data_IF_518400805480
#
_entry.id   IF_518400805480
#
_cell.length_a   1.000
_cell.length_b   1.000
_cell.length_c   1.000
_cell.angle_alpha   90.00
_cell.angle_beta   90.00
_cell.angle_gamma   90.00
#
_symmetry.space_group_name_H-M   'P 1'
#
loop_
_entity.id
_entity.type
_entity.pdbx_description
1 polymer ?
#
# COMPACT_ATOMS: atom_id res chain seq x y z
N UNK A 1 -11.67 -0.21 1.86
CA UNK A 1 -11.51 -0.04 0.56
C UNK A 1 -11.28 -1.84 0.19
N UNK A 2 -11.54 -2.79 0.99
CA UNK A 2 -11.08 -3.99 0.38
C UNK A 2 -12.58 -4.16 0.71
N UNK A 3 -13.65 -4.03 1.59
CA UNK A 3 -14.77 -4.51 2.07
C UNK A 3 -15.69 -4.25 0.50
N UNK A 4 -15.19 -3.02 -0.11
CA UNK A 4 -15.81 -2.26 -1.38
C UNK A 4 -15.44 -3.10 -2.48
N UNK A 5 -14.30 -3.06 -2.92
CA UNK A 5 -14.18 -3.88 -4.01
C UNK A 5 -14.86 -5.06 -3.68
N UNK A 6 -14.92 -6.23 -2.56
CA UNK A 6 -15.25 -7.41 -2.50
C UNK A 6 -17.29 -7.07 -2.53
N UNK A 7 -17.64 -5.86 -2.21
CA UNK A 7 -19.45 -5.90 -2.44
C UNK A 7 -19.12 -5.82 -3.76
N UNK A 8 -18.79 -5.39 -4.24
CA UNK A 8 -18.31 -4.86 -6.47
C UNK A 8 -18.36 -6.60 -6.52
N UNK A 9 -17.61 -6.85 -6.18
CA UNK A 9 -17.19 -8.67 -6.85
C UNK A 9 -18.70 -9.43 -7.06
N UNK A 10 -18.89 -9.45 -5.22
CA UNK A 10 -20.38 -10.07 -4.83
C UNK A 10 -21.43 -9.72 -5.24
N UNK A 11 -21.76 -8.37 -6.42
CA UNK A 11 -22.72 -7.54 -7.09
C UNK A 11 -21.99 -7.85 -8.68
N UNK A 12 -20.95 -8.53 -8.96
CA UNK A 12 -20.57 -8.97 -10.08
C UNK A 12 -19.92 -8.07 -10.86
N UNK A 13 -19.54 -6.97 -10.53
CA UNK A 13 -19.07 -5.21 -10.86
C UNK A 13 -17.36 -5.29 -10.64
N UNK A 14 -16.80 -6.18 -10.43
CA UNK A 14 -15.27 -6.29 -9.95
C UNK A 14 -14.77 -7.91 -10.71
N UNK A 15 -13.38 -8.15 -11.03
CA UNK A 15 -13.40 -9.40 -10.67
C UNK A 15 -12.93 -10.18 -9.57
N UNK A 16 -12.50 -11.37 -8.96
CA UNK A 16 -12.14 -11.79 -7.94
C UNK A 16 -10.58 -11.11 -7.68
N UNK A 17 -9.41 -11.00 -8.48
CA UNK A 17 -8.07 -10.65 -8.31
C UNK A 17 -8.04 -9.37 -7.60
N UNK A 18 -9.09 -8.70 -7.78
CA UNK A 18 -8.90 -7.44 -7.37
C UNK A 18 -9.29 -7.10 -5.91
N UNK A 19 -9.97 -8.22 -5.44
CA UNK A 19 -10.49 -7.96 -3.92
C UNK A 19 -9.74 -9.08 -2.89
N UNK A 20 -9.51 -8.88 -1.69
CA UNK A 20 -8.84 -9.56 -0.26
C UNK A 20 -8.53 -11.03 -0.73
N UNK A 21 -9.86 -11.43 -1.66
CA UNK A 21 -9.73 -13.32 -1.74
C UNK A 21 -8.88 -13.21 -2.59
N UNK A 22 -8.77 -12.45 -3.70
CA UNK A 22 -7.45 -12.83 -4.98
C UNK A 22 -6.09 -12.15 -4.62
N UNK A 23 -5.99 -11.17 -5.22
CA UNK A 23 -4.06 -10.52 -5.46
C UNK A 23 -4.48 -9.16 -4.78
N UNK A 24 -5.14 -8.79 -3.72
CA UNK A 24 -5.03 -7.63 -3.03
C UNK A 24 -4.96 -7.77 -1.71
N UNK A 25 -3.66 -7.71 -1.17
CA UNK A 25 -3.61 -8.13 0.31
C UNK A 25 -3.39 -6.80 0.65
N UNK A 26 -4.09 -5.88 0.34
CA UNK A 26 -3.66 -4.21 1.29
C UNK A 26 -4.33 -4.35 2.88
N UNK A 27 -5.51 -5.16 3.25
CA UNK A 27 -6.05 -5.64 3.90
C UNK A 27 -4.78 -6.11 5.35
N UNK A 28 -3.41 -6.34 4.74
CA UNK A 28 -2.24 -6.85 5.74
C UNK A 28 -1.83 -5.62 6.41
N UNK A 29 -1.90 -4.35 5.44
CA UNK A 29 -0.99 -3.28 5.88
C UNK A 29 -1.94 -2.65 6.54
N UNK A 30 -3.48 -2.32 6.17
CA UNK A 30 -4.75 -1.68 6.84
C UNK A 30 -4.62 -2.35 8.46
N UNK A 31 -4.87 -3.29 8.72
CA UNK A 31 -4.76 -4.35 9.89
C UNK A 31 -3.50 -3.85 11.00
N UNK A 32 -2.19 -3.99 10.28
CA UNK A 32 -0.96 -3.92 11.18
C UNK A 32 -0.65 -2.40 11.26
N UNK A 33 -1.40 -1.43 10.59
CA UNK A 33 -1.34 -0.09 10.74
C UNK A 33 -1.63 0.68 11.99
N UNK A 34 -2.56 0.21 13.13
CA UNK A 34 -2.66 0.91 14.49
C UNK A 34 -1.96 -0.04 15.23
N UNK A 35 -1.42 -1.15 14.96
CA UNK A 35 -0.96 -1.32 16.34
C UNK A 35 0.71 -1.15 15.59
N UNK A 36 1.08 -0.69 14.76
CA UNK A 36 2.78 -0.57 14.29
C UNK A 36 2.67 1.03 14.64
N UNK A 37 1.56 1.94 14.74
CA UNK A 37 1.67 3.15 15.24
C UNK A 37 1.59 3.05 16.88
N UNK A 38 0.79 2.31 17.68
CA UNK A 38 0.93 2.07 18.83
C UNK A 38 2.19 1.78 19.23
N UNK A 39 3.04 0.80 18.41
CA UNK A 39 4.35 0.18 19.30
C UNK A 39 5.44 1.32 18.48
N UNK A 40 5.09 2.44 17.93
CA UNK A 40 6.23 3.45 17.95
C UNK A 40 6.38 4.35 18.41
N UNK A 41 4.46 4.77 18.93
CA UNK A 41 4.02 5.64 19.95
C UNK A 41 4.48 5.48 21.34
N UNK A 42 3.98 4.38 22.07
CA UNK A 42 4.53 3.41 23.32
C UNK A 42 5.45 2.58 23.30
N UNK A 43 6.35 1.84 22.61
CA UNK A 43 7.15 0.82 22.59
C UNK A 43 8.42 1.15 22.08
N UNK A 44 8.81 2.44 21.57
CA UNK A 44 10.35 2.21 21.09
C UNK A 44 10.23 1.71 20.26
N UNK A 45 9.08 1.43 19.10
CA UNK A 45 10.21 0.51 17.59
C UNK A 45 11.00 0.87 16.83
N UNK A 46 11.69 0.22 17.08
CA UNK A 46 13.39 0.70 16.24
C UNK A 46 12.93 1.19 14.77
N UNK A 47 13.67 1.95 14.20
CA UNK A 47 13.27 2.93 12.85
C UNK A 47 13.81 1.79 11.71
N UNK A 48 14.77 0.74 12.22
CA UNK A 48 14.71 -0.05 10.95
C UNK A 48 13.86 -1.05 10.71
N UNK A 49 12.97 -1.50 11.82
CA UNK A 49 11.90 -2.09 12.03
C UNK A 49 10.58 -1.41 10.84
N UNK A 50 10.50 0.02 11.69
CA UNK A 50 9.28 0.50 10.99
C UNK A 50 9.63 0.58 9.36
N UNK A 51 10.73 1.02 9.12
CA UNK A 51 11.40 0.76 7.68
C UNK A 51 11.14 -0.14 6.88
N UNK A 52 11.37 -1.30 7.50
CA UNK A 52 10.90 -2.42 6.89
C UNK A 52 9.06 -2.68 6.76
N UNK A 53 8.96 -2.44 7.53
CA UNK A 53 7.04 -2.40 7.53
C UNK A 53 6.26 -1.69 6.53
N UNK A 54 7.33 -0.66 6.21
CA UNK A 54 7.21 0.36 5.33
C UNK A 54 7.65 -0.03 3.41
N UNK A 55 8.62 -0.59 3.63
CA UNK A 55 8.82 -1.49 2.81
C UNK A 55 8.19 -2.59 1.66
N UNK A 56 7.73 -3.32 3.00
CA UNK A 56 6.72 -4.38 2.74
C UNK A 56 5.25 -3.87 2.24
N UNK A 57 5.15 -2.74 3.08
CA UNK A 57 3.13 -1.79 2.67
C UNK A 57 3.48 -1.24 1.06
N UNK A 58 4.85 -0.87 0.67
CA UNK A 58 4.84 -0.32 -0.67
C UNK A 58 4.67 -1.51 -1.74
N UNK A 59 5.61 -2.79 -1.32
CA UNK A 59 5.66 -4.15 -2.28
C UNK A 59 4.53 -4.33 -2.56
N UNK A 60 3.07 -4.46 -1.29
CA UNK A 60 1.83 -5.00 -1.43
C UNK A 60 0.64 -4.03 -1.90
N UNK A 61 1.15 -2.73 -1.80
CA UNK A 61 0.60 -1.68 -2.69
C UNK A 61 0.85 -1.70 -4.21
N UNK A 62 2.11 -1.77 -4.36
CA UNK A 62 2.46 -2.17 -5.53
C UNK A 62 1.53 -2.82 -6.77
N UNK A 63 2.16 -4.65 -5.41
CA UNK A 63 1.17 -5.86 -6.25
C UNK A 63 -0.33 -5.28 -7.16
N UNK A 64 -0.99 -4.53 -5.46
CA UNK A 64 -2.50 -4.38 -5.85
C UNK A 64 -2.31 -3.30 -6.90
N UNK A 65 -1.57 -2.33 -7.14
CA UNK A 65 -1.77 -1.11 -8.76
C UNK A 65 -1.55 -1.87 -9.39
N UNK A 66 -0.82 -3.22 -9.33
CA UNK A 66 -0.49 -3.62 -10.71
C UNK A 66 -1.52 -4.64 -11.31
N UNK A 67 -2.25 -5.65 -10.11
CA UNK A 67 -3.56 -5.76 -10.25
C UNK A 67 -4.37 -5.34 -11.05
N UNK A 68 -4.81 -3.92 -10.08
CA UNK A 68 -6.26 -3.53 -10.88
C UNK A 68 -5.68 -2.63 -11.82
N UNK A 69 -5.22 -2.27 -12.26
CA UNK A 69 -4.43 -1.73 -13.40
C UNK A 69 -4.89 -2.69 -14.86
N UNK A 70 -4.36 -3.61 -14.17
CA UNK A 70 -4.20 -4.97 -15.52
C UNK A 70 -5.52 -5.52 -15.74
N UNK A 71 -6.09 -5.39 -14.15
CA UNK A 71 -7.26 -5.68 -14.19
C UNK A 71 -8.44 -5.06 -15.24
N UNK A 72 -8.53 -3.28 -15.30
CA UNK A 72 -9.28 -2.59 -16.12
C UNK A 72 -8.85 -2.68 -17.61
N UNK A 73 -10.27 -1.93 -18.51
CA UNK A 73 -9.94 -2.65 -19.85
C UNK A 73 -8.59 -1.30 -20.42
N UNK A 74 -7.84 -1.69 -21.07
CA UNK A 74 -6.83 -0.44 -21.55
C UNK A 74 -5.57 -1.56 -22.14
N UNK A 75 -4.50 -0.65 -22.54
CA UNK A 75 -3.16 -1.05 -23.22
C UNK A 75 -2.49 -1.54 -22.19
N UNK A 76 -2.73 -1.19 -20.51
CA UNK A 76 -2.00 -2.36 -19.69
C UNK A 76 -3.00 -4.09 -18.82
N UNK A 77 -4.24 -4.09 -19.97
CA UNK A 77 -4.71 -4.95 -19.64
C UNK A 77 -4.31 -6.56 -19.71
N UNK A 78 -4.61 -7.42 -19.04
CA UNK A 78 -4.05 -8.97 -19.25
C UNK A 78 -5.31 -9.45 -19.23
N UNK A 79 -5.26 -10.78 -19.69
CA UNK A 79 -6.31 -11.51 -20.22
C UNK A 79 -6.63 -12.36 -18.98
N UNK A 80 -7.24 -11.57 -17.87
CA UNK A 80 -7.59 -12.09 -16.37
C UNK A 80 -8.81 -13.09 -16.22
N UNK A 81 -9.24 -14.05 -16.00
CA UNK A 81 -10.81 -14.74 -15.74
C UNK A 81 -11.56 -13.20 -14.99
N UNK A 82 -12.88 -13.66 -16.01
CA UNK A 82 -14.01 -12.94 -15.19
C UNK A 82 -14.16 -11.29 -16.17
N UNK A 83 -15.01 -10.38 -15.65
CA UNK A 83 -15.18 -9.20 -16.50
C UNK A 83 -13.81 -8.26 -16.25
N UNK A 84 -13.57 -7.34 -16.99
CA UNK A 84 -13.04 -6.47 -16.87
C UNK A 84 -13.33 -5.23 -15.24
N UNK A 85 -12.65 -4.70 -14.83
CA UNK A 85 -13.11 -3.96 -13.74
C UNK A 85 -12.90 -2.77 -14.33
N UNK A 86 -13.85 -2.27 -14.84
CA UNK A 86 -14.63 -0.92 -15.51
C UNK A 86 -14.83 -0.29 -13.85
N UNK A 87 -15.79 -1.00 -13.16
CA UNK A 87 -16.39 0.12 -11.93
C UNK A 87 -15.24 1.13 -10.89
N UNK A 88 -13.61 0.89 -11.40
CA UNK A 88 -12.66 1.71 -10.61
C UNK A 88 -12.66 2.52 -11.24
N UNK A 89 -13.09 3.08 -12.51
CA UNK A 89 -12.91 4.49 -13.10
C UNK A 89 -14.52 5.24 -12.89
N UNK A 90 -15.27 4.29 -11.90
CA UNK A 90 -16.60 5.17 -11.91
C UNK A 90 -16.64 5.57 -10.49
N UNK A 91 -17.26 6.47 -10.30
CA UNK A 91 -17.72 7.17 -8.82
C UNK A 91 -17.97 5.97 -7.98
N UNK A 92 -18.00 6.06 -6.53
CA UNK A 92 -16.95 6.74 -6.00
C UNK A 92 -15.46 6.42 -6.13
N UNK A 93 -14.85 5.43 -6.71
CA UNK A 93 -13.76 4.39 -6.93
C UNK A 93 -12.74 4.96 -7.85
N UNK A 94 -12.97 6.25 -8.45
CA UNK A 94 -12.06 6.99 -9.26
C UNK A 94 -11.02 7.79 -8.17
N UNK A 95 -11.44 7.88 -7.25
CA UNK A 95 -10.76 8.34 -5.84
C UNK A 95 -9.37 7.80 -5.67
N UNK A 96 -9.33 6.26 -5.79
CA UNK A 96 -8.14 5.34 -5.62
C UNK A 96 -7.25 5.66 -6.18
N UNK A 97 -7.32 5.99 -7.68
CA UNK A 97 -6.08 6.01 -8.08
C UNK A 97 -5.67 7.53 -8.42
N UNK A 98 -6.91 8.51 -8.48
CA UNK A 98 -6.70 9.82 -8.42
C UNK A 98 -5.81 10.35 -7.22
N UNK A 99 -6.41 9.90 -5.63
CA UNK A 99 -6.07 10.38 -4.45
C UNK A 99 -5.24 9.05 -4.08
N UNK A 100 -6.12 8.09 -3.09
CA UNK A 100 -5.73 7.73 -2.55
C UNK A 100 -4.67 6.69 -1.94
N UNK A 101 -4.25 5.95 -3.65
CA UNK A 101 -2.97 5.37 -3.81
C UNK A 101 -1.64 6.58 -4.03
N UNK A 102 -1.58 7.41 -4.71
CA UNK A 102 -0.75 8.10 -4.58
C UNK A 102 -0.46 8.69 -3.22
N UNK A 103 -1.84 8.90 -2.34
CA UNK A 103 -1.52 8.96 -0.94
C UNK A 103 -0.83 8.09 -0.08
N UNK A 104 -0.91 6.83 -0.29
CA UNK A 104 -0.55 5.82 0.46
C UNK A 104 0.83 5.93 0.23
N UNK A 105 1.19 5.92 -0.60
CA UNK A 105 2.75 5.78 -1.41
C UNK A 105 3.87 7.18 -0.85
N UNK A 106 3.00 8.26 -0.81
CA UNK A 106 3.40 9.53 0.06
C UNK A 106 3.81 9.08 1.54
N UNK A 107 2.54 8.72 2.11
CA UNK A 107 2.86 8.39 3.67
C UNK A 107 4.12 7.66 4.05
N UNK A 108 4.24 6.21 2.74
CA UNK A 108 5.13 5.30 3.31
C UNK A 108 6.57 5.75 2.91
N UNK A 109 6.78 6.57 1.80
CA UNK A 109 7.88 6.69 1.77
C UNK A 109 8.63 7.89 2.34
N UNK A 110 8.07 9.25 3.24
CA UNK A 110 8.05 9.82 4.26
C UNK A 110 8.40 9.33 5.69
N UNK A 111 7.46 8.17 6.12
CA UNK A 111 7.59 7.64 7.32
C UNK A 111 9.00 6.89 7.27
N UNK A 112 9.42 6.24 5.90
CA UNK A 112 10.68 5.48 5.15
C UNK A 112 12.07 6.59 5.80
N UNK A 113 11.96 7.73 4.95
CA UNK A 113 12.54 9.36 5.21
C UNK A 113 12.76 9.76 6.38
N UNK A 114 11.83 9.65 7.22
CA UNK A 114 11.88 10.13 8.91
C UNK A 114 12.65 9.21 9.59
N UNK A 115 12.07 8.13 9.16
CA UNK A 115 13.26 6.28 10.04
C UNK A 115 14.77 6.28 9.89
N UNK A 116 15.02 6.99 8.54
CA UNK A 116 15.96 7.21 8.26
C UNK A 116 16.93 8.05 8.27
N UNK A 117 16.98 8.63 8.67
CA UNK A 117 17.50 9.96 9.14
C UNK A 117 17.60 9.97 10.55
N UNK A 118 16.62 9.46 11.13
CA UNK A 118 16.64 9.49 12.66
C UNK A 118 18.08 7.98 12.64
N UNK A 119 18.48 6.68 12.23
CA UNK A 119 19.15 6.01 12.28
C UNK A 119 20.79 7.28 12.01
N UNK A 120 20.64 7.85 10.58
CA UNK A 120 21.30 8.80 10.19
C UNK A 120 22.45 9.36 11.06
N UNK A 121 21.38 10.34 12.00
CA UNK A 121 22.01 11.27 13.27
C UNK A 121 22.25 10.50 14.54
N UNK A 122 21.98 9.01 14.75
CA UNK A 122 22.48 8.46 15.46
C UNK A 122 24.20 7.82 15.24
N UNK A 123 24.79 8.11 14.28
CA UNK A 123 25.79 7.08 13.79
C UNK A 123 26.98 8.22 14.26
N UNK A 124 28.05 7.60 14.89
CA UNK A 124 29.03 8.70 15.41
C UNK A 124 29.88 9.59 14.24
N UNK A 125 29.81 10.54 14.38
CA UNK A 125 30.61 11.43 13.57
C UNK A 125 31.91 11.25 13.88
N UNK A 126 32.33 10.24 12.83
CA UNK A 126 34.02 10.54 12.94
C UNK A 126 34.64 11.40 13.14
N UNK A 127 34.80 11.94 14.13
CA UNK A 127 35.92 12.76 14.16
C UNK A 127 37.39 12.86 14.54
N UNK A 128 37.77 12.65 13.16
CA UNK A 128 38.81 12.53 12.63
C UNK A 128 40.05 13.53 13.70
N UNK A 129 40.50 12.83 14.26
CA UNK A 129 41.64 12.98 15.39
C UNK A 129 42.68 13.43 14.87
N UNK A 130 43.31 14.89 15.00
CA UNK A 130 44.28 15.91 14.97
C UNK A 130 45.50 14.91 14.42
#
# INVERSE_FOLDING_TARGET
>A
MEFAFWGLYASGGAPEQVTFEGRNFDVIVGLTAPFVAFAIARLNLKPGVVIAWNVLGILILSNTIVTTLSSMPGPLHINWPGMPFTAFAAWPFVWVPAFLAPLAIFIHVFSIRQNALLIWSKRPSATFLS
#
